data_IF_780508882546
#
_entry.id   IF_780508882546
#
_cell.length_a   1.000
_cell.length_b   1.000
_cell.length_c   1.000
_cell.angle_alpha   90.00
_cell.angle_beta   90.00
_cell.angle_gamma   90.00
#
_symmetry.space_group_name_H-M   'P 1'
#
loop_
_entity.id
_entity.type
_entity.pdbx_description
1 polymer ?
#
# COMPACT_ATOMS: atom_id res chain seq x y z
N UNK A 1 17.44 5.38 8.12
CA UNK A 1 16.18 5.48 8.36
C UNK A 1 15.19 4.05 7.75
N UNK A 2 15.44 3.56 6.47
CA UNK A 2 14.50 2.47 6.43
C UNK A 2 15.09 1.27 7.16
N UNK A 3 16.19 0.61 6.93
CA UNK A 3 16.80 -0.24 7.56
C UNK A 3 16.56 -0.24 9.14
N UNK A 4 16.90 0.49 10.21
CA UNK A 4 16.85 0.69 11.22
C UNK A 4 15.18 0.21 11.66
N UNK A 5 14.09 1.10 10.94
CA UNK A 5 12.69 0.69 11.15
C UNK A 5 12.13 -0.58 10.71
N UNK A 6 12.47 -1.15 9.34
CA UNK A 6 11.72 -2.35 9.09
C UNK A 6 12.27 -4.02 9.18
N UNK A 7 13.46 -3.70 9.65
CA UNK A 7 13.87 -4.42 9.81
C UNK A 7 13.69 -5.32 11.65
N UNK A 8 12.99 -4.36 12.22
CA UNK A 8 12.51 -5.21 13.61
C UNK A 8 11.32 -5.70 13.10
N UNK A 9 10.55 -5.12 12.41
CA UNK A 9 9.12 -5.62 11.93
C UNK A 9 9.45 -6.73 11.42
N UNK A 10 10.05 -6.90 10.34
CA UNK A 10 10.44 -8.47 10.64
C UNK A 10 10.54 -9.37 10.74
N UNK A 11 11.68 -9.24 11.92
CA UNK A 11 12.33 -9.73 13.09
C UNK A 11 10.84 -9.71 14.09
N UNK A 12 9.65 -9.17 14.16
CA UNK A 12 8.65 -9.36 15.04
C UNK A 12 7.72 -10.05 14.48
N UNK A 13 7.68 -10.34 12.96
CA UNK A 13 6.39 -10.64 12.23
C UNK A 13 6.87 -12.14 12.62
N UNK A 14 8.65 -12.46 12.03
CA UNK A 14 8.67 -13.61 12.46
C UNK A 14 8.66 -14.30 14.02
N UNK A 15 8.94 -13.93 15.26
CA UNK A 15 8.76 -14.30 16.76
C UNK A 15 7.87 -14.81 16.60
N UNK A 16 6.48 -13.73 16.18
CA UNK A 16 5.02 -13.75 16.41
C UNK A 16 4.06 -15.01 15.67
N UNK A 17 5.07 -15.51 14.36
CA UNK A 17 5.05 -16.75 13.22
C UNK A 17 5.22 -17.66 14.09
N UNK A 18 6.24 -17.92 14.85
CA UNK A 18 6.73 -19.03 15.46
C UNK A 18 5.87 -19.26 17.20
N UNK A 19 5.65 -18.45 17.33
CA UNK A 19 4.50 -18.35 18.70
C UNK A 19 3.17 -19.39 18.25
N UNK A 20 2.60 -18.32 16.88
CA UNK A 20 1.64 -18.84 16.71
C UNK A 20 1.34 -20.39 16.09
N UNK A 21 2.67 -20.82 15.32
CA UNK A 21 2.91 -22.05 15.16
C UNK A 21 3.00 -23.47 16.33
N UNK A 22 2.90 -23.15 17.36
CA UNK A 22 2.19 -23.99 17.82
C UNK A 22 0.56 -24.11 18.15
N UNK A 23 -0.12 -23.18 17.77
CA UNK A 23 -1.35 -23.28 18.03
C UNK A 23 -2.07 -24.14 16.54
N UNK A 24 -2.96 -25.23 17.21
CA UNK A 24 -3.36 -26.24 15.77
C UNK A 24 -4.78 -25.27 15.14
N UNK A 25 -4.15 -24.05 14.30
CA UNK A 25 -5.08 -23.81 12.95
C UNK A 25 -5.10 -24.51 11.92
N UNK A 26 -6.07 -24.48 11.31
CA UNK A 26 -6.16 -25.00 9.81
C UNK A 26 -5.55 -23.52 8.85
N UNK A 27 -5.33 -24.15 7.66
CA UNK A 27 -4.25 -23.19 6.68
C UNK A 27 -5.55 -21.75 6.88
N UNK A 28 -6.56 -22.05 6.54
CA UNK A 28 -7.18 -20.44 6.51
C UNK A 28 -7.28 -19.82 8.18
N UNK A 29 -7.62 -20.51 9.15
CA UNK A 29 -7.08 -19.72 10.43
C UNK A 29 -5.77 -19.08 10.62
N UNK A 30 -4.41 -19.92 10.16
CA UNK A 30 -3.19 -19.50 9.91
C UNK A 30 -3.62 -18.19 9.27
N UNK A 31 -4.04 -17.96 8.16
CA UNK A 31 -3.98 -17.08 6.86
C UNK A 31 -4.91 -15.26 7.79
N UNK A 32 -5.83 -15.51 8.65
CA UNK A 32 -6.64 -14.90 9.64
C UNK A 32 -5.80 -14.67 10.86
N UNK A 33 -5.19 -15.39 11.29
CA UNK A 33 -4.19 -15.02 12.65
C UNK A 33 -3.13 -14.03 11.80
N UNK A 34 -2.55 -14.20 10.95
CA UNK A 34 -1.64 -13.40 10.20
C UNK A 34 -1.89 -12.14 9.87
N UNK A 35 -3.30 -12.16 9.28
CA UNK A 35 -3.95 -10.75 9.30
C UNK A 35 -3.69 -9.95 10.54
N UNK A 36 -4.93 -10.76 11.37
CA UNK A 36 -4.54 -9.53 12.66
C UNK A 36 -3.47 -9.37 13.40
N UNK A 37 -2.09 -10.31 13.06
CA UNK A 37 -1.13 -10.09 13.73
C UNK A 37 -0.13 -8.65 13.11
N UNK A 38 0.23 -8.98 11.89
CA UNK A 38 0.83 -8.77 11.03
C UNK A 38 0.24 -7.78 10.14
N UNK A 39 -0.48 -7.43 9.70
CA UNK A 39 -1.24 -5.81 9.31
C UNK A 39 -1.55 -4.86 10.21
N UNK A 40 -1.83 -4.58 11.26
CA UNK A 40 -2.21 -3.74 12.06
C UNK A 40 -0.90 -2.50 12.57
N UNK A 41 0.15 -3.53 12.71
CA UNK A 41 1.63 -3.41 12.88
C UNK A 41 2.25 -2.38 11.55
N UNK A 42 2.04 -3.56 10.12
CA UNK A 42 2.30 -3.11 9.26
C UNK A 42 1.76 -1.67 8.65
N UNK A 43 0.70 -1.46 8.92
CA UNK A 43 -0.05 -0.12 8.56
C UNK A 43 0.13 0.83 9.22
N UNK A 44 0.31 0.57 10.65
CA UNK A 44 1.05 1.94 10.89
C UNK A 44 2.23 2.40 10.97
N UNK A 45 3.63 1.43 10.52
CA UNK A 45 4.42 1.79 10.08
C UNK A 45 4.49 2.45 8.61
N UNK A 46 3.72 2.02 7.70
CA UNK A 46 3.66 2.42 6.63
C UNK A 46 2.53 3.81 6.26
N UNK A 47 2.17 4.13 6.84
CA UNK A 47 1.29 5.57 7.43
C UNK A 47 2.04 6.71 7.94
N UNK A 48 3.45 5.96 9.15
CA UNK A 48 3.73 7.28 9.56
C UNK A 48 5.11 6.82 8.83
N UNK A 49 5.59 6.62 8.10
CA UNK A 49 6.71 6.75 7.36
C UNK A 49 6.54 6.17 5.63
N UNK A 50 5.88 7.23 4.96
CA UNK A 50 5.71 7.06 3.53
C UNK A 50 7.29 7.47 2.61
N UNK A 51 7.92 6.17 2.86
CA UNK A 51 9.15 6.23 2.77
C UNK A 51 9.34 5.09 1.39
N UNK A 52 9.99 5.08 0.31
CA UNK A 52 10.57 4.01 -0.73
C UNK A 52 10.92 2.76 0.03
N UNK A 53 10.57 1.41 0.28
CA UNK A 53 10.65 0.48 0.75
C UNK A 53 11.10 -0.18 0.03
N UNK A 54 12.39 -0.95 0.13
CA UNK A 54 13.05 -2.16 -1.12
C UNK A 54 11.88 -3.24 -1.27
N UNK A 55 12.05 -3.49 -2.41
CA UNK A 55 10.83 -4.78 -2.33
C UNK A 55 11.55 -6.14 -2.14
N UNK A 56 12.79 -6.17 -1.75
CA UNK A 56 13.21 -7.22 -1.60
C UNK A 56 12.99 -7.63 -0.10
N UNK A 57 13.18 -6.08 0.63
CA UNK A 57 11.57 -6.52 2.20
C UNK A 57 10.41 -6.71 1.75
N UNK A 58 9.59 -6.58 1.13
CA UNK A 58 8.08 -6.89 1.13
C UNK A 58 8.30 -8.60 0.64
N UNK A 59 9.13 -9.41 -0.24
CA UNK A 59 9.35 -10.25 -0.23
C UNK A 59 9.70 -11.06 0.56
N UNK A 60 10.86 -10.65 1.23
CA UNK A 60 11.17 -11.85 2.81
C UNK A 60 9.46 -11.45 3.55
N UNK A 61 9.01 -10.59 3.80
CA UNK A 61 7.93 -10.80 4.51
C UNK A 61 6.81 -11.82 3.93
N UNK A 62 6.41 -11.58 2.95
CA UNK A 62 5.64 -12.48 2.06
C UNK A 62 6.02 -14.02 2.47
N UNK A 63 7.48 -14.10 2.20
CA UNK A 63 7.82 -15.51 2.15
C UNK A 63 7.59 -16.08 3.55
N UNK A 64 7.98 -15.13 4.89
CA UNK A 64 7.44 -15.48 5.92
C UNK A 64 5.95 -15.76 6.37
N UNK A 65 5.48 -15.30 6.09
CA UNK A 65 3.82 -15.58 5.96
C UNK A 65 3.15 -16.71 5.34
N UNK A 66 4.17 -16.87 3.45
CA UNK A 66 3.41 -17.75 3.00
C UNK A 66 4.54 -19.63 3.95
N UNK A 67 5.53 -19.56 4.45
CA UNK A 67 5.86 -20.48 5.24
C UNK A 67 5.35 -20.79 6.62
N UNK A 68 4.58 -19.32 7.31
CA UNK A 68 3.31 -19.84 8.39
C UNK A 68 2.15 -20.95 8.04
N UNK A 69 1.61 -19.87 6.85
CA UNK A 69 0.46 -20.71 6.10
C UNK A 69 0.80 -22.14 6.38
N UNK A 70 1.40 -22.73 5.42
CA UNK A 70 2.13 -24.23 4.68
C UNK A 70 2.58 -25.32 6.13
N UNK A 71 3.33 -24.06 6.94
CA UNK A 71 4.11 -24.58 8.11
C UNK A 71 5.05 -26.00 7.36
N UNK A 72 5.87 -24.91 6.21
CA UNK A 72 6.91 -26.28 5.71
C UNK A 72 6.72 -27.18 4.38
N UNK A 73 5.22 -27.40 4.47
CA UNK A 73 4.90 -28.55 3.43
C UNK A 73 4.26 -28.07 1.57
N UNK A 74 4.33 -28.70 1.15
CA UNK A 74 4.01 -28.10 -0.30
C UNK A 74 2.80 -27.40 -0.27
N UNK A 75 2.71 -26.20 -0.59
CA UNK A 75 1.18 -25.17 -1.08
C UNK A 75 0.57 -25.67 -2.20
N UNK A 76 -1.10 -25.80 -1.06
CA UNK A 76 -2.03 -26.73 -2.07
C UNK A 76 -2.66 -25.62 -2.90
N UNK A 77 -2.68 -24.03 -2.93
CA UNK A 77 -2.84 -23.14 -4.18
C UNK A 77 -1.79 -22.03 -3.88
N UNK A 78 -1.32 -21.52 -5.46
CA UNK A 78 -0.65 -21.10 -5.81
C UNK A 78 -0.80 -19.22 -4.61
N UNK A 79 0.49 -18.95 -4.90
CA UNK A 79 0.11 -17.51 -3.78
C UNK A 79 -0.68 -16.56 -4.77
N UNK A 80 -0.72 -16.22 -5.84
CA UNK A 80 -1.64 -15.22 -6.71
C UNK A 80 -3.04 -15.79 -6.44
N UNK A 81 -3.63 -16.64 -6.34
CA UNK A 81 -4.85 -17.21 -5.82
C UNK A 81 -5.19 -16.96 -4.80
N UNK A 82 -4.43 -17.15 -3.64
CA UNK A 82 -4.52 -16.72 -2.24
C UNK A 82 -4.52 -15.42 -2.08
N UNK A 83 -3.79 -14.72 -2.42
CA UNK A 83 -4.09 -13.58 -2.48
C UNK A 83 -5.08 -12.53 -3.69
N UNK A 84 -6.06 -13.46 -3.92
CA UNK A 84 -7.36 -12.63 -5.26
C UNK A 84 -8.32 -12.59 -3.60
N UNK A 85 -8.89 -11.48 -4.07
CA UNK A 85 -10.39 -11.27 -3.00
C UNK A 85 -11.73 -12.19 -2.70
N UNK A 86 -12.25 -12.44 -1.89
CA UNK A 86 -13.47 -13.53 -2.05
C UNK A 86 -13.84 -13.78 -2.69
N UNK A 87 -14.33 -12.24 -3.39
CA UNK A 87 -15.78 -12.21 -4.50
C UNK A 87 -15.17 -12.95 -5.53
N UNK A 88 -14.44 -13.21 -6.27
CA UNK A 88 -13.75 -13.75 -7.43
C UNK A 88 -13.56 -15.15 -7.23
N UNK A 89 -13.81 -16.03 -5.70
CA UNK A 89 -12.98 -16.69 -5.65
C UNK A 89 -11.81 -17.37 -4.97
N UNK A 90 -11.41 -16.13 -4.58
CA UNK A 90 -9.85 -15.75 -3.89
C UNK A 90 -10.05 -16.45 -2.49
N UNK A 91 -8.88 -15.92 -1.92
CA UNK A 91 -9.15 -16.27 -0.08
C UNK A 91 -8.49 -14.82 0.53
N UNK A 92 -8.00 -13.87 -0.09
CA UNK A 92 -7.93 -12.67 0.28
C UNK A 92 -6.71 -12.75 1.42
N UNK A 93 -5.66 -13.36 0.81
CA UNK A 93 -4.38 -12.84 1.73
C UNK A 93 -3.59 -11.99 1.00
N UNK A 94 -3.14 -10.67 2.08
CA UNK A 94 -2.16 -9.92 2.06
C UNK A 94 -1.14 -10.03 1.13
N UNK A 95 -1.00 -8.50 0.02
CA UNK A 95 -0.34 -8.26 -0.59
C UNK A 95 0.64 -7.33 -0.12
N UNK A 96 1.72 -7.56 0.89
CA UNK A 96 2.41 -6.88 1.31
C UNK A 96 2.93 -5.43 0.25
N UNK A 97 2.93 -5.59 -1.01
CA UNK A 97 3.58 -4.81 -1.71
C UNK A 97 1.99 -3.81 -2.10
N UNK A 98 1.24 -4.35 -2.36
CA UNK A 98 -0.22 -3.52 -2.55
C UNK A 98 -0.49 -2.47 -1.57
N UNK A 99 -0.63 -3.27 -0.47
CA UNK A 99 -0.95 -2.07 0.81
C UNK A 99 0.05 -1.22 1.57
N UNK A 100 1.82 -1.57 0.70
CA UNK A 100 2.24 -0.53 0.88
C UNK A 100 2.32 0.76 -0.05
N UNK A 101 1.94 -0.04 -1.35
CA UNK A 101 1.18 1.23 -2.16
C UNK A 101 -0.26 1.90 -1.94
N UNK A 102 -0.58 1.43 -1.65
CA UNK A 102 -2.30 2.12 -0.75
C UNK A 102 -2.04 2.66 0.12
N UNK A 103 -1.04 2.45 0.97
CA UNK A 103 -0.70 3.65 2.01
C UNK A 103 -0.34 4.76 1.71
N UNK A 104 0.52 4.62 0.89
CA UNK A 104 1.70 5.49 0.32
C UNK A 104 0.48 6.94 -0.63
N UNK A 105 -0.34 5.82 -1.54
CA UNK A 105 -1.59 7.10 -1.68
C UNK A 105 -2.19 7.26 -1.13
N UNK A 106 -3.06 6.49 0.01
CA UNK A 106 -3.99 6.97 1.52
C UNK A 106 -3.10 8.56 1.73
N UNK A 107 -1.93 8.30 1.72
CA UNK A 107 -1.38 9.40 2.67
C UNK A 107 -0.92 10.39 1.45
N UNK A 108 -0.74 10.68 0.35
CA UNK A 108 -0.69 11.82 -0.50
C UNK A 108 -2.04 12.27 -0.22
N UNK A 109 -3.09 11.51 -0.84
CA UNK A 109 -4.65 11.73 -0.52
C UNK A 109 -5.02 12.50 0.62
N UNK A 110 -5.27 11.98 1.61
CA UNK A 110 -5.14 12.43 3.17
C UNK A 110 -4.61 13.59 3.00
N UNK A 111 -3.54 14.11 2.78
CA UNK A 111 -2.75 15.02 3.05
C UNK A 111 -3.04 16.47 2.47
N UNK A 112 -3.03 16.08 1.14
CA UNK A 112 -4.01 16.88 -0.07
C UNK A 112 -5.97 17.55 0.23
N UNK A 113 -6.33 16.52 1.45
CA UNK A 113 -8.22 16.77 1.55
C UNK A 113 -7.70 17.65 2.79
N UNK A 114 -7.13 16.93 3.84
CA UNK A 114 -7.06 18.34 5.07
C UNK A 114 -6.89 19.47 5.21
N UNK A 115 -7.92 20.06 5.50
CA UNK A 115 -8.13 21.36 5.42
C UNK A 115 -7.81 22.25 6.82
N UNK A 116 -6.59 21.07 7.05
CA UNK A 116 -6.25 22.01 8.42
C UNK A 116 -4.57 22.60 8.09
N UNK A 117 -4.50 23.69 8.89
CA UNK A 117 -2.99 24.00 8.63
C UNK A 117 -1.99 23.27 8.99
N UNK A 118 -1.36 22.19 8.63
CA UNK A 118 -0.75 21.40 8.44
C UNK A 118 0.83 21.78 7.85
N UNK A 119 1.88 22.31 8.84
CA UNK A 119 3.06 23.16 8.34
C UNK A 119 3.88 21.75 7.47
N UNK A 120 3.98 20.70 7.43
CA UNK A 120 4.67 19.72 6.49
C UNK A 120 3.43 20.13 4.79
N UNK A 121 2.77 20.46 4.51
CA UNK A 121 1.64 20.68 3.83
C UNK A 121 2.08 22.00 3.24
N UNK A 122 2.63 22.94 3.87
CA UNK A 122 2.53 24.47 3.38
C UNK A 122 4.38 24.22 2.67
N UNK A 123 5.16 23.10 3.70
CA UNK A 123 6.37 23.30 2.81
C UNK A 123 6.61 22.41 1.28
N UNK A 124 5.45 21.36 1.40
CA UNK A 124 5.40 20.78 -0.13
C UNK A 124 4.81 22.04 -0.87
N UNK A 125 3.95 22.67 -0.33
CA UNK A 125 3.78 24.11 -1.15
C UNK A 125 4.39 24.74 -1.99
N UNK A 126 5.63 25.57 -0.97
CA UNK A 126 6.15 25.94 -1.29
C UNK A 126 6.91 25.55 -2.42
N UNK A 127 7.65 24.50 -1.88
CA UNK A 127 8.63 23.42 -3.10
C UNK A 127 7.87 23.40 -4.69
N UNK A 128 6.89 23.34 -4.59
CA UNK A 128 6.08 23.16 -5.42
C UNK A 128 5.26 23.81 -6.30
N UNK A 129 5.78 25.28 -5.73
CA UNK A 129 5.68 26.81 -6.43
C UNK A 129 3.66 26.85 -6.52
N UNK A 130 2.95 26.85 -5.17
CA UNK A 130 1.85 26.75 -5.26
C UNK A 130 0.63 25.84 -5.88
N UNK A 131 1.29 24.59 -6.56
CA UNK A 131 0.21 23.71 -6.82
C UNK A 131 0.79 22.51 -6.21
N UNK A 132 -1.13 21.44 -6.38
CA UNK A 132 -1.33 20.39 -5.16
C UNK A 132 -0.68 19.27 -5.83
N UNK A 133 -0.03 18.39 -5.02
CA UNK A 133 0.62 16.86 -5.92
C UNK A 133 -1.06 16.49 -6.17
N UNK A 134 -1.76 16.79 -5.77
CA UNK A 134 -3.18 16.57 -6.59
C UNK A 134 -3.47 16.69 -8.23
N UNK A 135 -3.26 17.83 -7.90
CA UNK A 135 -3.16 18.15 -9.85
C UNK A 135 -1.97 17.90 -10.63
N UNK A 136 -0.65 17.55 -9.88
CA UNK A 136 0.00 16.68 -10.80
C UNK A 136 -0.22 14.90 -10.82
N UNK A 137 -0.52 14.43 -9.78
CA UNK A 137 -1.00 13.26 -10.08
C UNK A 137 -2.13 13.04 -11.31
N UNK A 138 -3.04 14.35 -11.70
CA UNK A 138 -3.56 13.93 -13.24
C UNK A 138 -2.91 14.37 -14.02
N UNK A 139 -1.89 15.14 -14.11
CA UNK A 139 -1.27 15.95 -14.85
C UNK A 139 -0.27 14.65 -15.55
N UNK A 140 -0.05 14.73 -17.10
CA UNK A 140 0.82 13.17 -17.83
C UNK A 140 2.26 13.80 -17.13
N UNK A 141 2.81 12.52 -17.19
CA UNK A 141 4.87 12.63 -16.58
C UNK A 141 5.22 13.99 -17.48
N UNK A 142 4.84 13.92 -18.74
CA UNK A 142 5.98 14.71 -19.77
C UNK A 142 5.37 16.77 -19.55
N UNK A 143 4.29 16.63 -18.99
CA UNK A 143 4.17 18.10 -18.33
C UNK A 143 4.01 18.15 -16.91
N UNK A 144 5.09 17.28 -16.11
CA UNK A 144 5.42 17.70 -14.45
C UNK A 144 6.77 18.15 -14.66
N UNK A 145 6.79 18.67 -13.14
CA UNK A 145 8.36 19.54 -13.21
C UNK A 145 9.51 17.85 -12.98
N UNK A 146 10.81 18.55 -13.25
CA UNK A 146 11.79 17.57 -13.13
C UNK A 146 12.08 16.83 -11.55
N UNK A 147 11.85 15.56 -11.93
CA UNK A 147 11.74 14.93 -10.58
C UNK A 147 13.38 15.41 -9.39
N UNK A 148 14.30 16.43 -9.89
CA UNK A 148 15.14 16.71 -9.19
C UNK A 148 14.96 17.93 -8.30
N UNK A 149 13.15 18.18 -8.70
CA UNK A 149 12.94 19.73 -8.09
C UNK A 149 11.75 19.10 -6.83
N UNK A 150 11.51 18.00 -6.82
CA UNK A 150 10.09 17.34 -6.30
C UNK A 150 10.84 16.94 -4.79
N UNK A 151 10.28 17.06 -3.57
CA UNK A 151 11.05 16.03 -2.28
C UNK A 151 10.12 14.26 -2.79
N UNK A 152 11.69 13.43 -2.27
CA UNK A 152 11.42 12.21 -2.03
C UNK A 152 10.11 11.47 -2.05
N UNK A 153 9.16 11.92 -0.64
CA UNK A 153 7.88 11.72 -0.77
C UNK A 153 7.37 11.98 -1.54
N UNK A 154 6.93 13.41 -2.84
CA UNK A 154 6.58 13.61 -3.63
C UNK A 154 6.44 12.98 -4.79
N UNK A 155 7.55 12.58 -5.63
CA UNK A 155 8.43 11.95 -5.56
C UNK A 155 7.72 10.37 -6.27
N UNK A 156 8.07 9.78 -4.83
CA UNK A 156 7.31 8.53 -4.63
C UNK A 156 5.95 7.87 -4.81
N UNK A 157 5.28 9.17 -4.73
CA UNK A 157 3.94 9.06 -4.52
C UNK A 157 3.33 9.22 -5.79
N UNK A 158 3.60 9.90 -6.73
CA UNK A 158 3.96 10.46 -8.22
C UNK A 158 3.89 8.80 -9.15
N UNK A 159 5.29 7.93 -8.56
CA UNK A 159 5.65 6.99 -9.30
C UNK A 159 4.79 6.08 -8.96
N UNK A 160 4.34 5.70 -7.62
CA UNK A 160 2.91 5.02 -7.37
C UNK A 160 1.88 5.35 -7.74
N UNK A 161 1.47 6.38 -8.18
CA UNK A 161 0.13 6.53 -9.11
C UNK A 161 0.39 6.20 -10.53
N UNK A 162 1.33 6.52 -10.71
CA UNK A 162 1.90 6.80 -12.33
C UNK A 162 1.75 4.60 -12.76
N UNK A 163 2.07 4.47 -11.91
CA UNK A 163 2.58 2.82 -12.06
C UNK A 163 0.87 2.21 -11.73
N UNK A 164 -0.10 2.93 -10.80
CA UNK A 164 -1.52 2.23 -10.73
C UNK A 164 -2.18 2.88 -11.85
N UNK A 165 -2.35 4.35 -12.36
CA UNK A 165 -3.03 4.62 -13.73
C UNK A 165 -2.93 3.56 -14.97
N UNK A 166 -1.71 3.29 -15.14
CA UNK A 166 -0.95 2.28 -16.22
C UNK A 166 -1.71 0.69 -16.28
N UNK A 167 -1.99 0.24 -14.78
CA UNK A 167 -2.45 -0.79 -14.95
C UNK A 167 -4.03 -0.70 -14.71
N UNK A 168 -4.76 -0.05 -14.85
CA UNK A 168 -6.13 0.24 -14.72
C UNK A 168 -6.17 0.81 -16.14
N UNK A 169 -5.88 0.94 -17.02
CA UNK A 169 -5.93 1.79 -18.55
C UNK A 169 -6.37 2.85 -18.06
N UNK A 170 -6.47 3.97 -17.25
CA UNK A 170 -7.43 5.16 -16.56
C UNK A 170 -6.81 6.18 -17.29
N UNK A 171 -5.82 6.34 -17.75
CA UNK A 171 -5.05 6.97 -18.66
C UNK A 171 -5.76 7.94 -20.21
N UNK A 172 -6.59 6.95 -20.63
CA UNK A 172 -7.55 7.23 -21.26
C UNK A 172 -8.72 7.77 -21.26
N UNK A 173 -9.44 7.99 -20.08
CA UNK A 173 -10.54 8.23 -19.98
C UNK A 173 -11.01 9.03 -19.13
N UNK A 174 -10.46 9.11 -18.33
CA UNK A 174 -10.57 10.15 -16.85
C UNK A 174 -9.70 11.30 -17.24
N UNK A 175 -10.74 12.67 -17.32
CA UNK A 175 -10.05 13.98 -17.36
C UNK A 175 -9.15 14.21 -15.85
N UNK A 176 -8.42 15.18 -16.36
CA UNK A 176 -7.84 15.32 -15.25
C UNK A 176 -7.85 16.72 -13.86
N UNK A 177 -9.03 17.11 -14.36
CA UNK A 177 -9.61 17.74 -13.54
C UNK A 177 -10.79 16.84 -12.67
N UNK A 178 -10.72 15.60 -13.15
CA UNK A 178 -12.32 14.64 -11.96
C UNK A 178 -11.58 14.47 -10.68
N UNK A 179 -12.55 14.40 -9.43
CA UNK A 179 -12.31 14.44 -8.12
C UNK A 179 -11.65 13.04 -7.69
N UNK A 180 -10.95 12.69 -7.08
CA UNK A 180 -10.27 11.29 -6.77
C UNK A 180 -11.19 10.79 -6.07
N UNK A 181 -11.77 11.20 -5.36
CA UNK A 181 -13.66 10.07 -5.04
C UNK A 181 -14.46 9.61 -6.04
N UNK A 182 -14.32 10.19 -8.16
CA UNK A 182 -14.93 9.38 -8.97
C UNK A 182 -14.52 8.27 -9.21
N UNK A 183 -12.70 7.92 -8.41
CA UNK A 183 -11.84 6.65 -9.04
C UNK A 183 -13.19 5.89 -8.13
N UNK A 184 -13.50 5.65 -6.79
CA UNK A 184 -14.10 4.98 -5.80
C UNK A 184 -15.45 4.49 -6.42
N UNK A 185 -16.22 5.03 -7.70
CA UNK A 185 -17.44 4.86 -7.87
C UNK A 185 -17.15 4.07 -9.32
N UNK A 186 -15.80 4.31 -10.34
CA UNK A 186 -15.55 3.71 -11.34
C UNK A 186 -14.77 2.60 -11.40
N UNK A 187 -13.89 2.04 -10.25
CA UNK A 187 -13.41 0.88 -10.34
C UNK A 187 -14.13 -0.94 -10.22
N UNK A 188 -14.40 -1.31 -11.22
CA UNK A 188 -14.88 -2.42 -11.24
C UNK A 188 -14.48 -3.69 -10.09
N UNK A 189 -13.39 -3.31 -9.53
CA UNK A 189 -13.16 -3.92 -8.24
C UNK A 189 -13.97 -3.34 -7.09
N UNK A 190 -15.04 -3.86 -6.78
CA UNK A 190 -15.87 -3.98 -6.22
C UNK A 190 -15.69 -2.85 -4.99
N UNK A 191 -17.10 -2.14 -4.66
CA UNK A 191 -17.29 -1.29 -3.08
C UNK A 191 -16.14 -1.33 -1.86
N UNK A 192 -15.60 -0.27 -1.96
CA UNK A 192 -14.41 -0.20 -0.50
C UNK A 192 -15.72 -0.07 0.24
N UNK A 193 -16.17 -1.17 0.88
CA UNK A 193 -16.56 -1.10 2.13
C UNK A 193 -16.42 -0.47 3.00
N UNK A 194 -16.21 1.09 3.50
CA UNK A 194 -15.69 1.84 4.23
C UNK A 194 -15.61 1.16 5.67
N UNK A 195 -14.45 0.85 6.29
CA UNK A 195 -14.16 0.77 7.32
C UNK A 195 -13.98 2.33 7.72
N UNK A 196 -15.28 2.62 8.41
CA UNK A 196 -15.52 3.81 9.16
C UNK A 196 -15.68 2.61 10.75
N UNK A 197 -14.14 3.32 11.38
CA UNK A 197 -14.26 3.41 12.76
C UNK A 197 -15.61 4.31 13.40
#
# INVERSE_FOLDING_TARGET
ITQHNYTPLIQMCKNDAEKWKAANLSWLGKINAFKMMTLPSLLCIFHMLPVAIPLSWCKTLQTVCHSFIWGGKRPRLPLTVLQKPPAPGGVGLPNIRLYLKASILTTGITLHTQKGQIQWIDLEGKHLKNQSITEYMWTPKHLRPPEKDMLPTTQLTLHVWDEFMHKLDYGKKIHPKAPISVLEQISPIGSLVRWRM
#
